data_IF_713402186465
#
_entry.id   IF_713402186465
#
_cell.length_a   1.000
_cell.length_b   1.000
_cell.length_c   1.000
_cell.angle_alpha   90.00
_cell.angle_beta   90.00
_cell.angle_gamma   90.00
#
_symmetry.space_group_name_H-M   'P 1'
#
loop_
_entity.id
_entity.type
_entity.pdbx_description
1 polymer ?
#
# COMPACT_ATOMS: atom_id res chain seq x y z
N UNK A 1 2.54 -18.42 -2.06
CA UNK A 1 2.61 -17.42 -1.60
C UNK A 1 1.16 -16.82 -0.62
N UNK A 2 1.86 -16.19 0.06
CA UNK A 2 0.39 -15.66 0.80
C UNK A 2 -0.31 -14.27 -0.39
N UNK A 3 -1.36 -14.28 -0.35
CA UNK A 3 -2.18 -12.91 -1.05
C UNK A 3 -1.42 -11.79 -0.32
N UNK A 4 -1.26 -10.78 -1.60
CA UNK A 4 -1.13 -9.35 -0.95
C UNK A 4 -2.17 -8.70 -0.01
N UNK A 5 -1.66 -8.14 0.82
CA UNK A 5 -2.55 -7.29 1.22
C UNK A 5 -2.98 -5.94 0.92
N UNK A 6 -3.80 -5.79 0.75
CA UNK A 6 -4.61 -4.80 -0.50
C UNK A 6 -5.15 -3.51 0.66
N UNK A 7 -4.72 -2.23 0.34
CA UNK A 7 -4.80 -1.21 1.24
C UNK A 7 -5.45 -0.08 0.09
N UNK A 8 -6.93 0.63 0.48
CA UNK A 8 -7.33 1.76 -0.31
C UNK A 8 -6.59 2.65 0.28
N UNK A 9 -6.65 3.39 -0.82
CA UNK A 9 -5.73 5.02 -0.50
C UNK A 9 -6.92 5.94 -1.28
N UNK A 10 -7.38 6.82 -0.53
CA UNK A 10 -8.14 8.13 -1.13
C UNK A 10 -7.34 8.96 -1.70
N UNK A 11 -7.66 9.17 -2.79
CA UNK A 11 -7.10 10.06 -4.03
C UNK A 11 -8.23 11.36 -4.63
N UNK A 12 -7.32 12.60 -4.84
CA UNK A 12 -7.92 13.78 -5.35
C UNK A 12 -8.29 13.21 -7.21
N UNK A 13 -7.35 12.49 -7.62
CA UNK A 13 -7.40 12.19 -8.76
C UNK A 13 -8.82 11.46 -9.46
N UNK A 14 -8.73 11.32 -10.80
CA UNK A 14 -10.13 10.60 -11.11
C UNK A 14 -9.97 9.01 -10.79
N UNK A 15 -9.68 8.64 -9.75
CA UNK A 15 -9.61 7.02 -9.97
C UNK A 15 -11.27 6.80 -9.90
N UNK A 16 -11.96 6.00 -10.46
CA UNK A 16 -13.29 5.41 -10.29
C UNK A 16 -13.62 5.25 -8.73
N UNK A 17 -14.59 5.72 -8.04
CA UNK A 17 -14.79 5.63 -6.68
C UNK A 17 -13.42 6.67 -5.64
N UNK A 18 -12.79 7.32 -6.34
CA UNK A 18 -12.01 8.18 -5.71
C UNK A 18 -10.80 7.35 -4.43
N UNK A 19 -10.79 6.25 -4.45
CA UNK A 19 -9.77 5.35 -4.17
C UNK A 19 -8.78 4.74 -5.43
N UNK A 20 -7.67 4.54 -5.65
CA UNK A 20 -6.66 3.47 -5.75
C UNK A 20 -5.93 3.21 -4.81
N UNK A 21 -5.48 1.84 -5.02
CA UNK A 21 -4.88 0.74 -4.18
C UNK A 21 -2.75 0.68 -4.10
N UNK A 22 -2.97 0.49 -2.72
CA UNK A 22 -1.35 0.20 -2.44
C UNK A 22 -1.38 -1.60 -2.36
N UNK A 23 -0.49 -1.85 -2.31
CA UNK A 23 -0.24 -3.31 -2.00
C UNK A 23 0.88 -3.74 -1.51
N UNK A 24 0.93 -4.29 -0.22
CA UNK A 24 2.20 -5.15 0.89
C UNK A 24 2.03 -6.51 0.31
N UNK A 25 3.59 -6.63 -0.26
CA UNK A 25 4.06 -8.16 -0.43
C UNK A 25 5.16 -7.94 1.00
N UNK A 26 4.86 -9.16 1.32
CA UNK A 26 5.91 -9.62 2.55
C UNK A 26 5.54 -9.02 4.39
N UNK A 27 5.83 -9.86 4.78
CA UNK A 27 6.51 -9.73 6.77
C UNK A 27 7.19 -9.18 7.25
N UNK A 28 8.27 -9.43 6.84
CA UNK A 28 9.93 -8.71 8.02
C UNK A 28 10.31 -7.97 6.71
N UNK A 29 10.74 -7.77 5.07
CA UNK A 29 11.51 -7.33 4.29
C UNK A 29 9.60 -7.06 3.40
N UNK A 30 9.26 -5.93 3.47
CA UNK A 30 7.99 -5.54 2.60
C UNK A 30 8.67 -4.70 1.65
N UNK A 31 7.56 -5.15 0.35
CA UNK A 31 7.59 -4.02 -0.91
C UNK A 31 6.55 -3.58 -0.62
N UNK A 32 6.06 -2.39 -1.15
CA UNK A 32 4.96 -1.28 -1.48
C UNK A 32 5.04 -0.93 -2.97
N UNK A 33 3.89 -1.99 -3.49
CA UNK A 33 3.53 -1.74 -4.72
C UNK A 33 2.03 -0.10 -4.89
N UNK A 34 2.56 0.51 -5.70
CA UNK A 34 1.64 1.84 -6.35
C UNK A 34 1.23 2.44 -4.97
N UNK A 35 2.56 3.00 -3.95
CA UNK A 35 2.23 3.75 -2.82
C UNK A 35 1.85 4.79 -2.92
N UNK A 36 0.37 5.43 -3.41
CA UNK A 36 -0.08 6.42 -3.78
C UNK A 36 -0.05 7.91 -2.71
N UNK A 37 -0.25 7.71 -1.41
CA UNK A 37 -0.47 8.50 -0.61
C UNK A 37 -0.37 7.87 1.10
N UNK A 38 0.61 8.59 1.55
CA UNK A 38 0.81 8.64 3.43
C UNK A 38 -0.71 8.60 3.83
N UNK A 39 -1.30 7.33 4.35
CA UNK A 39 -2.46 7.43 5.58
C UNK A 39 -2.14 6.97 6.55
N UNK A 40 -3.18 6.62 7.80
CA UNK A 40 -3.48 6.61 8.81
C UNK A 40 -3.46 4.85 9.19
N UNK A 41 -4.26 4.52 8.00
CA UNK A 41 -4.63 2.99 7.18
C UNK A 41 -3.48 2.29 6.61
N UNK A 42 -2.73 2.74 5.75
CA UNK A 42 -1.74 2.65 5.44
C UNK A 42 -0.51 1.61 6.62
N UNK A 43 -0.57 3.14 7.61
CA UNK A 43 0.09 3.37 8.64
C UNK A 43 0.19 2.26 9.82
N UNK A 44 -1.13 1.68 9.57
CA UNK A 44 -1.67 0.62 10.44
C UNK A 44 -1.34 -0.61 9.98
N UNK A 45 -1.95 -0.87 8.59
CA UNK A 45 -1.44 -1.91 7.16
C UNK A 45 0.29 -2.46 7.31
N UNK A 46 1.32 -1.14 7.89
CA UNK A 46 2.77 -2.14 8.04
C UNK A 46 2.86 -1.59 9.60
N UNK A 47 2.10 -1.98 10.48
CA UNK A 47 2.66 -2.10 11.91
C UNK A 47 3.35 -3.51 11.83
N UNK A 48 4.08 -3.43 12.22
CA UNK A 48 5.37 -4.34 12.71
C UNK A 48 6.00 -5.02 11.40
N UNK A 49 5.74 -4.44 10.48
CA UNK A 49 6.74 -4.69 8.80
C UNK A 49 7.86 -3.67 8.79
N UNK A 50 8.56 -3.71 8.18
CA UNK A 50 9.60 -2.96 7.49
C UNK A 50 9.71 -2.93 6.18
N UNK A 51 8.82 -1.65 5.57
CA UNK A 51 9.10 -1.58 3.94
C UNK A 51 10.16 -1.25 2.98
N UNK A 52 11.20 -1.72 2.91
CA UNK A 52 12.71 -1.64 2.36
C UNK A 52 12.65 -0.89 0.84
N UNK A 53 11.50 -1.24 0.26
CA UNK A 53 11.13 -1.47 -1.28
C UNK A 53 9.88 -0.49 -1.86
N UNK A 54 10.24 0.13 -2.67
CA UNK A 54 9.09 0.93 -3.47
C UNK A 54 8.89 0.57 -4.90
N UNK A 55 7.61 0.00 -5.56
CA UNK A 55 7.42 -0.09 -6.96
C UNK A 55 6.68 0.79 -7.14
N UNK A 56 6.95 1.34 -8.57
CA UNK A 56 5.87 2.52 -8.55
C UNK A 56 5.85 2.12 -10.44
N UNK A 57 4.30 2.28 -10.88
CA UNK A 57 3.88 2.32 -12.34
C UNK A 57 4.08 3.55 -12.78
#
# INVERSE_FOLDING_TARGET
MAAPTRVPIPVETAAPGGETNVYVLGETRSLLVDPAAATPALDEALAGRSPHHLLVT
#
